data_IF_384763358646
#
_entry.id   IF_384763358646
#
_cell.length_a   1.000
_cell.length_b   1.000
_cell.length_c   1.000
_cell.angle_alpha   90.00
_cell.angle_beta   90.00
_cell.angle_gamma   90.00
#
_symmetry.space_group_name_H-M   'P 1'
#
loop_
_entity.id
_entity.type
_entity.pdbx_description
1 polymer ?
#
# COMPACT_ATOMS: atom_id res chain seq x y z
N UNK A 1 66.03 -3.01 14.19
CA UNK A 1 65.12 -2.80 12.74
C UNK A 1 64.17 -2.36 13.33
N UNK A 2 63.43 -2.48 14.61
CA UNK A 2 62.29 -1.72 14.64
C UNK A 2 61.98 -0.09 14.76
N UNK A 3 63.55 0.14 15.30
CA UNK A 3 63.52 2.37 15.13
C UNK A 3 63.52 2.87 14.38
N UNK A 4 63.48 2.23 12.67
CA UNK A 4 63.29 2.69 11.11
C UNK A 4 61.42 2.90 10.92
N UNK A 5 60.65 2.37 11.46
CA UNK A 5 59.37 1.91 11.00
C UNK A 5 58.80 2.94 11.78
N UNK A 6 59.31 3.58 13.21
CA UNK A 6 57.75 4.68 13.81
C UNK A 6 58.14 5.92 12.82
N UNK A 7 58.82 6.30 11.91
CA UNK A 7 58.49 7.63 11.03
C UNK A 7 57.94 7.62 9.52
N UNK A 8 57.11 6.44 8.95
CA UNK A 8 56.51 5.81 7.94
C UNK A 8 54.95 6.60 7.67
N UNK A 9 54.89 6.94 7.04
CA UNK A 9 53.73 7.08 6.40
C UNK A 9 52.66 5.82 6.04
N UNK A 10 51.17 6.66 6.50
CA UNK A 10 50.57 5.08 6.46
C UNK A 10 50.81 4.05 5.53
N UNK A 11 50.74 4.77 3.91
CA UNK A 11 51.04 3.54 2.67
C UNK A 11 52.54 3.57 2.72
N UNK A 12 53.55 3.93 3.56
CA UNK A 12 55.00 2.98 3.47
C UNK A 12 55.10 1.87 4.63
N UNK A 13 54.20 2.22 5.27
CA UNK A 13 54.17 0.91 6.33
C UNK A 13 53.18 -0.31 5.56
N UNK A 14 52.04 0.57 5.20
CA UNK A 14 51.34 -0.67 4.13
C UNK A 14 52.20 -1.47 3.39
N UNK A 15 52.98 -0.61 2.79
CA UNK A 15 53.69 -1.51 1.66
C UNK A 15 54.82 -2.22 2.09
N UNK A 16 55.40 -1.78 3.16
CA UNK A 16 56.58 -2.96 3.59
C UNK A 16 56.11 -4.02 4.56
N UNK A 17 54.51 -4.20 5.27
CA UNK A 17 53.67 -5.11 5.00
C UNK A 17 53.48 -5.96 3.91
N UNK A 18 53.17 -5.42 3.15
CA UNK A 18 52.42 -6.45 1.59
C UNK A 18 54.05 -6.96 1.19
N UNK A 19 55.11 -6.37 1.74
CA UNK A 19 56.11 -7.09 0.83
C UNK A 19 56.71 -8.29 2.25
N UNK A 20 57.14 -7.91 3.34
CA UNK A 20 57.25 -8.62 4.33
C UNK A 20 55.69 -10.03 4.21
N UNK A 21 54.58 -9.73 3.83
CA UNK A 21 53.44 -10.78 3.75
C UNK A 21 52.46 -11.08 2.36
N UNK A 22 53.45 -10.82 1.31
CA UNK A 22 52.91 -11.41 0.23
C UNK A 22 52.05 -12.52 -0.32
N UNK A 23 52.35 -13.42 0.63
CA UNK A 23 51.46 -14.82 -0.11
C UNK A 23 49.93 -14.90 0.48
N UNK A 24 50.03 -14.11 1.88
CA UNK A 24 48.87 -14.06 2.72
C UNK A 24 48.02 -12.85 1.96
N UNK A 25 48.65 -11.57 1.88
CA UNK A 25 48.12 -10.45 0.77
C UNK A 25 47.23 -10.96 -0.75
N UNK A 26 48.20 -12.07 -1.15
CA UNK A 26 47.77 -12.91 -2.49
C UNK A 26 46.60 -13.34 -2.52
N UNK A 27 46.23 -14.16 -1.05
CA UNK A 27 45.33 -15.10 -0.29
C UNK A 27 44.36 -14.05 0.07
N UNK A 28 44.76 -13.39 0.70
CA UNK A 28 43.24 -12.49 1.05
C UNK A 28 42.77 -11.57 -0.40
N UNK A 29 43.42 -10.77 -1.41
CA UNK A 29 42.75 -10.55 -2.52
C UNK A 29 42.21 -11.39 -3.24
N UNK A 30 42.49 -12.60 -3.37
CA UNK A 30 41.63 -13.98 -4.33
C UNK A 30 40.58 -13.98 -3.10
N UNK A 31 40.26 -14.03 -1.98
CA UNK A 31 39.46 -14.81 -1.65
C UNK A 31 38.07 -13.04 -1.74
N UNK A 32 38.81 -11.83 -1.31
CA UNK A 32 37.89 -10.89 -1.78
C UNK A 32 37.63 -10.47 -2.96
N UNK A 33 38.08 -10.99 -3.89
CA UNK A 33 37.66 -10.81 -5.32
C UNK A 33 36.81 -12.53 -5.52
N UNK A 34 37.06 -13.69 -4.94
CA UNK A 34 35.66 -14.86 -5.27
C UNK A 34 34.57 -14.09 -4.29
N UNK A 35 34.64 -13.38 -3.24
CA UNK A 35 33.14 -13.06 -2.94
C UNK A 35 32.46 -11.83 -3.26
N UNK A 36 33.59 -10.92 -3.85
CA UNK A 36 33.22 -10.02 -4.99
C UNK A 36 32.57 -10.25 -5.98
N UNK A 37 32.70 -11.98 -6.66
CA UNK A 37 32.07 -12.39 -8.00
C UNK A 37 30.82 -13.33 -7.37
N UNK A 38 30.64 -13.56 -6.41
CA UNK A 38 29.28 -14.43 -5.80
C UNK A 38 28.42 -13.26 -5.37
N UNK A 39 29.03 -12.66 -4.90
CA UNK A 39 27.89 -11.15 -4.40
C UNK A 39 27.15 -10.48 -6.13
N UNK A 40 28.42 -10.47 -7.30
CA UNK A 40 28.04 -9.84 -8.52
C UNK A 40 27.37 -11.10 -9.14
N UNK A 41 27.13 -12.26 -9.00
CA UNK A 41 26.93 -13.22 -9.87
C UNK A 41 25.60 -13.24 -8.72
N UNK A 42 24.69 -13.13 -7.44
CA UNK A 42 24.12 -12.93 -6.98
C UNK A 42 22.79 -11.98 -7.42
N UNK A 43 23.22 -10.70 -7.86
CA UNK A 43 22.93 -9.52 -7.91
C UNK A 43 22.24 -9.69 -9.53
N UNK A 44 23.38 -10.10 -10.42
CA UNK A 44 22.61 -10.52 -11.92
C UNK A 44 21.90 -11.45 -11.90
N UNK A 45 21.50 -12.75 -10.97
CA UNK A 45 20.69 -13.69 -10.95
C UNK A 45 19.16 -12.94 -10.74
N UNK A 46 19.41 -11.89 -9.76
CA UNK A 46 18.24 -11.37 -9.20
C UNK A 46 17.67 -10.34 -10.16
N UNK A 47 18.53 -9.64 -10.59
CA UNK A 47 18.45 -8.81 -11.92
C UNK A 47 17.46 -9.14 -13.14
N UNK A 48 17.67 -10.17 -13.58
CA UNK A 48 17.36 -11.56 -14.14
C UNK A 48 16.18 -11.94 -13.89
N UNK A 49 15.43 -12.27 -12.82
CA UNK A 49 14.39 -12.85 -12.63
C UNK A 49 13.33 -11.64 -12.52
N UNK A 50 13.69 -10.23 -12.18
CA UNK A 50 12.99 -8.81 -12.44
C UNK A 50 12.91 -8.42 -13.39
N UNK A 51 13.73 -8.73 -14.51
CA UNK A 51 13.51 -8.42 -15.69
C UNK A 51 12.45 -9.31 -16.69
N UNK A 52 12.41 -10.28 -16.47
CA UNK A 52 12.23 -11.96 -16.95
C UNK A 52 10.58 -12.03 -16.47
N UNK A 53 10.29 -11.27 -15.29
CA UNK A 53 8.80 -10.91 -14.65
C UNK A 53 8.34 -9.78 -15.52
N UNK A 54 9.05 -8.82 -15.52
CA UNK A 54 8.43 -7.18 -15.76
C UNK A 54 8.23 -7.68 -17.65
N UNK A 55 8.85 -8.39 -17.89
CA UNK A 55 8.38 -8.94 -19.43
C UNK A 55 7.40 -9.73 -19.23
N UNK A 56 6.88 -10.66 -18.85
CA UNK A 56 5.52 -11.41 -18.51
C UNK A 56 4.48 -11.07 -18.18
N UNK A 57 4.54 -9.68 -17.51
CA UNK A 57 3.62 -8.57 -17.03
C UNK A 57 3.32 -7.80 -17.67
N UNK A 58 4.20 -6.88 -18.64
CA UNK A 58 3.92 -6.38 -19.72
C UNK A 58 3.42 -7.28 -21.09
N UNK A 59 3.51 -8.44 -21.35
CA UNK A 59 3.02 -8.66 -22.12
C UNK A 59 1.42 -9.21 -21.93
N UNK A 60 1.22 -9.40 -21.08
CA UNK A 60 -0.21 -9.58 -20.29
C UNK A 60 -1.39 -8.35 -20.35
N UNK A 61 -0.31 -6.98 -20.31
CA UNK A 61 -0.73 -5.76 -20.01
C UNK A 61 -1.08 -5.75 -21.44
N UNK A 62 0.02 -5.56 -22.44
CA UNK A 62 -0.26 -5.39 -23.77
C UNK A 62 -1.44 -6.00 -24.68
N UNK A 63 -1.51 -7.37 -24.70
CA UNK A 63 -2.26 -7.95 -24.89
C UNK A 63 -3.70 -7.47 -24.82
N UNK A 64 -3.99 -6.64 -23.72
CA UNK A 64 -5.38 -6.04 -22.63
C UNK A 64 -5.46 -4.68 -23.73
N UNK A 65 -4.14 -3.81 -24.19
CA UNK A 65 -4.63 -2.94 -25.01
C UNK A 65 -4.99 -3.10 -26.49
N UNK A 66 -3.88 -3.91 -27.15
CA UNK A 66 -3.74 -4.07 -28.50
C UNK A 66 -5.32 -4.89 -29.45
N UNK A 67 -5.65 -5.44 -28.71
CA UNK A 67 -7.40 -6.14 -29.06
C UNK A 67 -8.30 -5.47 -29.46
N UNK A 68 -7.88 -4.54 -29.84
CA UNK A 68 -9.14 -3.58 -30.66
C UNK A 68 -10.38 -3.46 -29.78
N UNK A 69 -10.67 -3.81 -28.83
CA UNK A 69 -11.76 -3.93 -27.75
C UNK A 69 -11.59 -4.33 -26.61
N UNK A 70 -11.79 -3.42 -25.75
CA UNK A 70 -11.79 -3.37 -24.30
C UNK A 70 -11.73 -5.15 -23.46
N UNK A 71 -10.81 -6.51 -23.74
CA UNK A 71 -10.50 -7.09 -23.44
C UNK A 71 -9.74 -6.91 -21.64
N UNK A 72 -10.65 -6.96 -21.27
CA UNK A 72 -9.61 -6.87 -19.89
C UNK A 72 -8.97 -8.03 -19.77
N UNK A 73 -7.21 -8.22 -19.08
CA UNK A 73 -6.93 -9.40 -18.66
C UNK A 73 -7.65 -10.67 -18.08
N UNK A 74 -7.42 -11.55 -18.12
CA UNK A 74 -8.12 -12.45 -17.50
C UNK A 74 -7.39 -12.86 -15.93
N UNK A 75 -8.41 -12.71 -14.84
CA UNK A 75 -7.50 -12.77 -13.89
C UNK A 75 -6.58 -14.10 -13.35
N UNK A 76 -6.83 -14.63 -14.34
CA UNK A 76 -6.03 -16.16 -14.51
C UNK A 76 -4.75 -15.76 -15.09
N UNK A 77 -4.54 -14.97 -15.93
CA UNK A 77 -3.29 -14.39 -16.85
C UNK A 77 -2.62 -13.95 -15.49
N UNK A 78 -3.44 -12.73 -15.05
CA UNK A 78 -1.78 -12.69 -13.93
C UNK A 78 -1.73 -13.42 -12.73
N UNK A 79 -2.95 -14.60 -12.19
CA UNK A 79 -2.07 -15.35 -11.60
C UNK A 79 -1.28 -16.51 -11.79
N UNK A 80 -1.08 -16.38 -13.03
CA UNK A 80 -0.16 -17.31 -13.57
C UNK A 80 1.43 -16.56 -13.67
N UNK A 81 1.20 -15.21 -14.31
CA UNK A 81 2.81 -14.16 -13.76
C UNK A 81 3.00 -14.30 -12.28
N UNK A 82 1.94 -14.08 -11.45
CA UNK A 82 2.12 -14.03 -10.33
C UNK A 82 2.76 -15.12 -9.42
N UNK A 83 2.23 -16.31 -9.73
CA UNK A 83 2.82 -17.53 -9.79
C UNK A 83 4.24 -18.36 -9.98
N UNK A 84 4.39 -17.81 -11.18
CA UNK A 84 5.72 -18.07 -11.92
C UNK A 84 7.21 -17.52 -11.58
N UNK A 85 6.47 -15.86 -10.86
CA UNK A 85 7.53 -14.57 -10.95
C UNK A 85 7.25 -14.45 -9.24
N UNK A 86 7.31 -15.30 -8.15
CA UNK A 86 6.90 -14.94 -7.00
C UNK A 86 8.22 -14.29 -6.49
N UNK A 87 8.08 -13.59 -5.65
CA UNK A 87 9.24 -12.82 -4.55
C UNK A 87 9.66 -11.66 -5.81
N UNK A 88 9.35 -11.13 -6.76
CA UNK A 88 9.69 -9.95 -7.74
C UNK A 88 8.54 -9.17 -7.77
N UNK A 89 9.03 -8.14 -7.70
CA UNK A 89 8.21 -6.94 -7.80
C UNK A 89 6.78 -6.83 -8.80
N UNK A 90 7.44 -7.35 -10.53
CA UNK A 90 6.60 -7.61 -10.95
C UNK A 90 5.11 -8.94 -10.50
N UNK A 91 5.63 -9.65 -10.33
CA UNK A 91 5.24 -10.97 -9.20
C UNK A 91 3.77 -10.22 -8.33
N UNK A 92 4.79 -9.69 -7.35
CA UNK A 92 3.42 -8.65 -6.57
C UNK A 92 2.49 -8.10 -7.38
N UNK A 93 2.70 -6.75 -8.18
CA UNK A 93 2.04 -5.98 -9.03
C UNK A 93 0.78 -7.24 -9.78
N UNK A 94 1.49 -8.50 -10.19
CA UNK A 94 0.57 -9.45 -11.26
C UNK A 94 -0.02 -10.03 -9.80
N UNK A 95 -0.21 -10.13 -8.62
CA UNK A 95 -1.16 -10.93 -8.11
C UNK A 95 -2.41 -9.21 -6.86
N UNK A 96 -1.61 -8.64 -7.29
CA UNK A 96 -2.36 -7.11 -6.51
C UNK A 96 -3.76 -7.02 -8.02
N UNK A 97 -3.23 -7.61 -9.07
CA UNK A 97 -3.76 -6.88 -10.44
C UNK A 97 -4.95 -8.16 -10.67
N UNK A 98 -4.60 -8.91 -10.16
CA UNK A 98 -5.37 -10.31 -10.18
C UNK A 98 -6.53 -10.24 -9.27
N UNK A 99 -6.26 -10.28 -8.06
CA UNK A 99 -7.22 -9.47 -6.93
C UNK A 99 -8.32 -8.12 -7.41
N UNK A 100 -7.77 -7.51 -8.17
CA UNK A 100 -8.52 -6.24 -8.69
C UNK A 100 -9.51 -7.02 -9.96
N UNK A 101 -8.79 -7.33 -10.67
CA UNK A 101 -9.53 -8.56 -12.16
C UNK A 101 -10.46 -9.59 -11.21
N UNK A 102 -10.04 -9.97 -9.99
CA UNK A 102 -11.12 -10.93 -9.62
C UNK A 102 -12.02 -10.12 -8.94
N UNK A 103 -12.29 -8.84 -8.45
CA UNK A 103 -13.34 -8.26 -7.55
C UNK A 103 -13.99 -7.35 -8.58
N UNK A 104 -13.56 -7.12 -9.82
CA UNK A 104 -14.28 -6.18 -11.75
C UNK A 104 -15.52 -7.63 -11.83
N UNK A 105 -15.15 -8.73 -12.15
CA UNK A 105 -15.85 -9.92 -11.67
C UNK A 105 -16.79 -10.69 -10.69
N UNK A 106 -16.80 -9.94 -9.68
CA UNK A 106 -17.87 -10.02 -9.09
C UNK A 106 -17.26 -11.35 -8.11
N UNK A 107 -16.32 -11.72 -8.08
CA UNK A 107 -15.49 -13.08 -7.36
C UNK A 107 -14.41 -12.45 -6.21
N UNK A 108 -15.44 -11.76 -5.42
CA UNK A 108 -15.46 -11.04 -4.22
C UNK A 108 -14.51 -11.76 -3.49
N UNK A 109 -14.96 -13.10 -2.63
CA UNK A 109 -13.98 -13.90 -2.07
C UNK A 109 -12.34 -14.80 -2.45
N UNK A 110 -12.34 -14.75 -3.75
CA UNK A 110 -11.04 -15.15 -4.35
C UNK A 110 -10.36 -13.96 -4.74
N UNK A 111 -10.87 -12.39 -4.64
CA UNK A 111 -10.09 -11.25 -4.52
C UNK A 111 -9.72 -11.01 -3.14
N UNK A 112 -10.41 -11.14 -2.45
CA UNK A 112 -10.29 -10.99 -0.82
C UNK A 112 -9.07 -12.19 -0.85
N UNK A 113 -8.96 -13.79 -1.20
CA UNK A 113 -7.83 -14.36 -0.99
C UNK A 113 -6.57 -13.81 -1.75
N UNK A 114 -6.80 -13.31 -2.89
CA UNK A 114 -4.92 -12.37 -3.38
C UNK A 114 -4.38 -11.79 -2.31
N UNK A 115 -5.75 -10.72 -1.97
CA UNK A 115 -5.11 -9.44 -1.61
C UNK A 115 -4.08 -9.66 -0.21
N UNK A 116 -5.08 -10.82 0.56
CA UNK A 116 -4.46 -11.11 1.72
C UNK A 116 -3.04 -12.16 1.59
N UNK A 117 -3.16 -12.93 0.56
CA UNK A 117 -1.61 -13.57 0.21
C UNK A 117 -0.62 -13.09 -0.16
N UNK A 118 -0.93 -11.28 -0.94
CA UNK A 118 -0.22 -10.15 -1.21
C UNK A 118 -0.22 -9.78 0.19
N UNK A 119 -0.53 -9.45 0.88
CA UNK A 119 -0.10 -9.33 2.46
C UNK A 119 0.57 -9.88 3.54
N UNK A 120 0.59 -11.16 3.24
CA UNK A 120 1.61 -12.41 3.56
C UNK A 120 2.97 -12.57 3.02
N UNK A 121 3.08 -12.44 1.68
CA UNK A 121 4.20 -12.59 1.31
C UNK A 121 4.78 -11.23 0.64
N UNK A 122 4.41 -10.81 0.47
CA UNK A 122 4.83 -8.71 0.56
C UNK A 122 4.57 -7.67 1.53
N UNK A 123 4.87 -8.16 2.64
CA UNK A 123 4.90 -7.61 4.01
C UNK A 123 5.45 -6.38 3.66
N UNK A 124 6.82 -6.47 3.15
CA UNK A 124 7.68 -5.09 2.90
C UNK A 124 6.99 -4.15 1.50
N UNK A 125 6.62 -4.71 1.18
CA UNK A 125 6.42 -4.01 -0.09
C UNK A 125 5.36 -2.84 -0.25
N UNK A 126 6.02 -1.46 -0.97
CA UNK A 126 4.95 0.03 -1.03
C UNK A 126 3.51 -0.29 -0.99
N UNK A 127 3.12 -1.37 -2.22
CA UNK A 127 1.80 -1.29 -2.33
C UNK A 127 0.59 -2.10 -1.27
N UNK A 128 1.48 -2.47 0.07
CA UNK A 128 0.81 -3.33 0.76
C UNK A 128 -0.48 -2.42 1.55
N UNK A 129 -0.26 -1.57 1.54
CA UNK A 129 -1.91 -0.92 1.57
C UNK A 129 -2.77 -0.77 0.74
N UNK A 130 -2.58 -0.70 -0.62
CA UNK A 130 -3.36 -0.97 -1.23
C UNK A 130 -3.94 -2.16 -1.37
N UNK A 131 -3.57 -3.44 -1.34
CA UNK A 131 -3.75 -4.48 -1.20
C UNK A 131 -4.55 -4.83 -0.05
N UNK A 132 -4.87 -4.10 1.61
CA UNK A 132 -5.57 -4.15 2.57
C UNK A 132 -6.55 -3.10 2.16
N UNK A 133 -6.39 -2.14 1.30
CA UNK A 133 -7.69 -1.78 1.26
C UNK A 133 -8.44 -2.11 -0.21
N UNK A 134 -7.68 -3.55 -0.71
CA UNK A 134 -8.62 -3.96 -1.91
C UNK A 134 -8.95 -5.17 -1.16
N UNK A 135 -8.81 -5.73 -0.11
CA UNK A 135 -9.01 -6.97 0.87
C UNK A 135 -10.27 -6.33 1.63
N UNK A 136 -9.86 -5.15 2.47
CA UNK A 136 -11.74 -4.22 3.19
C UNK A 136 -12.21 -4.47 2.07
N UNK A 137 -12.34 -3.59 1.08
CA UNK A 137 -13.63 -3.44 0.31
C UNK A 137 -13.68 -4.75 -0.09
N UNK A 138 -13.73 -5.81 -0.57
CA UNK A 138 -13.94 -7.17 -0.72
C UNK A 138 -14.90 -7.69 0.16
N UNK A 139 -14.85 -7.23 1.76
CA UNK A 139 -15.34 -7.50 2.31
C UNK A 139 -16.87 -6.96 2.74
N UNK A 140 -16.04 -5.66 2.30
CA UNK A 140 -17.78 -4.36 2.29
C UNK A 140 -18.48 -4.99 1.03
N UNK A 141 -18.05 -5.59 0.42
CA UNK A 141 -18.70 -6.13 -1.29
C UNK A 141 -19.44 -7.48 -0.82
N UNK A 142 -19.01 -7.94 -0.13
CA UNK A 142 -19.57 -9.28 0.44
C UNK A 142 -20.85 -9.16 1.63
N UNK A 143 -21.02 -7.48 1.59
CA UNK A 143 -21.84 -7.24 2.68
C UNK A 143 -21.74 -7.76 4.17
N UNK A 144 -20.01 -8.05 4.41
CA UNK A 144 -19.44 -8.31 5.71
C UNK A 144 -18.73 -6.89 6.01
N UNK A 145 -20.15 -6.12 6.41
CA UNK A 145 -19.82 -4.36 7.12
C UNK A 145 -19.02 -4.40 8.62
N UNK A 146 -19.19 -4.89 9.63
CA UNK A 146 -18.24 -4.88 10.42
C UNK A 146 -17.28 -5.24 10.35
N UNK A 147 -16.83 -6.15 9.23
CA UNK A 147 -15.42 -6.78 8.82
C UNK A 147 -14.49 -5.84 8.51
N UNK A 148 -15.78 -4.94 7.08
CA UNK A 148 -14.59 -4.43 6.04
C UNK A 148 -14.44 -2.73 7.17
N UNK A 149 -15.84 -2.45 7.96
CA UNK A 149 -15.02 -1.05 8.97
C UNK A 149 -14.29 -1.47 9.49
N UNK A 150 -13.69 -2.97 10.48
CA UNK A 150 -12.59 -2.80 10.78
C UNK A 150 -10.99 -2.69 9.96
N UNK A 151 -11.47 -3.31 8.33
CA UNK A 151 -10.40 -3.74 7.95
C UNK A 151 -10.07 -2.42 7.29
N UNK A 152 -11.24 -1.04 6.88
CA UNK A 152 -10.94 0.05 6.23
C UNK A 152 -9.88 1.01 7.50
N UNK A 153 -10.31 0.86 8.64
CA UNK A 153 -9.16 1.33 10.15
C UNK A 153 -8.23 1.25 9.67
N UNK A 154 -7.65 -0.42 9.75
CA UNK A 154 -6.58 -0.84 10.01
C UNK A 154 -5.67 0.00 8.96
N UNK A 155 -6.01 -0.10 7.67
CA UNK A 155 -5.48 1.10 6.82
C UNK A 155 -4.86 2.12 6.88
N UNK A 156 -5.81 2.99 7.39
CA UNK A 156 -5.14 4.11 8.06
C UNK A 156 -4.68 4.10 9.18
N UNK A 157 -4.40 3.25 9.92
CA UNK A 157 -4.17 3.07 11.42
C UNK A 157 -2.11 2.68 11.14
N UNK A 158 -2.34 1.57 10.30
CA UNK A 158 -0.93 1.18 10.21
C UNK A 158 -0.20 2.03 8.86
N UNK A 159 -0.82 2.87 8.23
CA UNK A 159 0.04 3.52 6.97
C UNK A 159 -0.87 4.67 6.72
N UNK A 160 -0.62 5.70 7.96
CA UNK A 160 -1.14 7.12 7.44
C UNK A 160 -0.64 7.70 6.85
N UNK A 161 0.37 7.49 5.96
CA UNK A 161 1.08 8.16 5.22
C UNK A 161 0.39 7.93 3.57
N UNK A 162 0.27 6.47 3.48
CA UNK A 162 -0.25 5.66 2.26
C UNK A 162 -1.28 7.05 1.16
N UNK A 163 -1.13 6.57 -0.12
CA UNK A 163 -2.19 7.19 -1.04
C UNK A 163 -3.79 7.05 -1.14
N UNK A 164 -3.83 5.13 -0.47
CA UNK A 164 -5.01 4.97 -0.17
C UNK A 164 -5.34 5.12 0.85
N UNK A 165 -5.30 6.39 1.95
CA UNK A 165 -5.92 6.42 2.86
C UNK A 165 -7.47 7.64 3.35
N UNK A 166 -7.24 8.30 2.51
CA UNK A 166 -8.46 9.09 1.70
C UNK A 166 -9.82 8.14 1.34
N UNK A 167 -9.19 7.02 1.13
CA UNK A 167 -10.38 6.22 0.29
C UNK A 167 -10.88 5.38 1.30
N UNK A 168 -9.67 4.78 1.79
CA UNK A 168 -10.54 3.77 3.20
C UNK A 168 -10.82 4.50 4.28
N UNK A 169 -10.73 6.20 4.73
CA UNK A 169 -11.68 6.69 5.71
C UNK A 169 -13.42 7.17 4.91
N UNK A 170 -12.88 7.21 3.79
CA UNK A 170 -14.16 7.73 2.91
C UNK A 170 -14.87 6.33 3.01
N UNK A 171 -14.78 5.29 2.40
CA UNK A 171 -15.70 3.95 2.87
C UNK A 171 -16.10 4.14 4.02
N UNK A 172 -14.72 3.94 4.84
CA UNK A 172 -15.34 3.66 6.69
C UNK A 172 -16.55 4.49 6.66
N UNK A 173 -16.22 5.76 6.16
CA UNK A 173 -17.44 6.94 6.86
C UNK A 173 -19.06 6.63 6.13
N UNK A 174 -18.92 6.10 5.03
CA UNK A 174 -20.02 5.37 4.43
C UNK A 174 -20.55 4.41 5.22
N UNK A 175 -20.00 3.11 5.72
CA UNK A 175 -20.42 2.53 6.69
C UNK A 175 -20.85 3.09 8.05
N UNK A 176 -20.17 4.11 8.49
CA UNK A 176 -21.07 4.63 9.60
C UNK A 176 -21.99 5.67 9.55
N UNK A 177 -22.33 6.18 8.43
CA UNK A 177 -23.68 6.67 7.61
C UNK A 177 -24.78 5.55 7.04
N UNK A 178 -24.34 4.56 7.33
CA UNK A 178 -25.45 3.46 6.85
C UNK A 178 -25.97 2.66 8.12
N UNK A 179 -24.87 2.95 9.18
CA UNK A 179 -25.10 2.46 10.44
C UNK A 179 -26.28 3.68 11.34
N UNK A 180 -26.46 5.08 11.24
CA UNK A 180 -26.87 5.91 11.48
C UNK A 180 -25.61 6.47 12.56
N UNK A 181 -24.24 5.99 12.33
CA UNK A 181 -23.31 7.04 13.34
C UNK A 181 -22.99 8.25 13.10
N UNK A 182 -24.04 8.77 12.33
CA UNK A 182 -23.55 10.26 11.54
C UNK A 182 -22.60 10.80 12.23
N UNK A 183 -22.28 10.77 13.59
CA UNK A 183 -20.86 12.06 13.80
C UNK A 183 -20.10 11.68 13.73
N UNK A 184 -19.57 10.35 13.95
CA UNK A 184 -18.30 9.50 13.48
C UNK A 184 -17.97 9.56 11.49
N UNK A 185 -19.45 9.16 11.26
CA UNK A 185 -19.48 9.43 9.60
C UNK A 185 -19.13 11.33 9.27
N UNK A 186 -19.33 12.01 10.15
CA UNK A 186 -18.92 13.58 9.79
C UNK A 186 -17.35 13.69 9.79
N UNK A 187 -16.97 13.34 10.78
CA UNK A 187 -15.66 13.51 11.52
C UNK A 187 -15.07 12.68 10.00
N UNK A 188 -14.89 11.72 9.39
CA UNK A 188 -14.31 11.34 8.58
C UNK A 188 -13.89 11.84 7.60
N UNK A 189 -15.14 12.54 7.20
CA UNK A 189 -15.56 13.20 5.57
C UNK A 189 -14.87 14.61 5.68
N UNK A 190 -14.78 14.63 7.01
CA UNK A 190 -14.50 16.01 6.91
C UNK A 190 -12.72 16.20 7.09
N UNK A 191 -12.11 15.15 7.02
CA UNK A 191 -10.84 14.63 6.79
C UNK A 191 -10.19 14.38 5.70
N UNK A 192 -11.30 13.57 5.04
CA UNK A 192 -10.79 13.31 3.77
C UNK A 192 -11.41 14.36 2.61
N UNK A 193 -12.30 15.81 3.13
CA UNK A 193 -12.90 16.77 2.35
C UNK A 193 -11.98 17.74 2.05
N UNK A 194 -10.62 18.10 2.91
CA UNK A 194 -9.46 18.49 3.28
C UNK A 194 -8.37 18.37 1.97
N UNK A 195 -8.45 17.21 1.29
CA UNK A 195 -7.77 16.94 -0.08
C UNK A 195 -8.33 17.48 -1.02
N UNK A 196 -7.22 18.40 -1.71
CA UNK A 196 -7.56 18.80 -3.68
C UNK A 196 -8.01 17.45 -4.16
N UNK A 197 -8.67 16.74 -4.23
CA UNK A 197 -8.83 15.64 -4.80
C UNK A 197 -10.49 15.31 -5.29
N UNK A 198 -10.54 13.81 -6.41
CA UNK A 198 -12.04 13.78 -6.39
C UNK A 198 -13.02 13.37 -5.34
N UNK A 199 -12.54 12.51 -4.38
CA UNK A 199 -12.81 11.65 -3.59
C UNK A 199 -12.85 12.39 -2.16
N UNK A 200 -12.04 14.08 -2.42
CA UNK A 200 -12.15 15.01 -1.37
C UNK A 200 -13.49 15.61 -1.83
N UNK A 201 -13.91 16.25 -3.05
CA UNK A 201 -14.98 16.70 -3.53
C UNK A 201 -15.93 15.65 -3.09
N UNK A 202 -15.85 14.93 -3.46
CA UNK A 202 -17.07 13.66 -3.20
C UNK A 202 -17.25 13.64 -1.82
N UNK A 203 -16.57 13.62 -0.32
CA UNK A 203 -16.76 13.46 1.03
C UNK A 203 -17.21 14.86 1.68
N UNK A 204 -16.83 15.72 0.31
CA UNK A 204 -17.57 17.73 0.94
C UNK A 204 -19.17 17.33 0.51
N UNK A 205 -19.26 16.49 -0.87
CA UNK A 205 -20.39 16.93 -1.37
C UNK A 205 -21.62 15.79 0.02
N UNK A 206 -21.25 14.42 0.95
CA UNK A 206 -21.68 13.97 1.33
C UNK A 206 -21.74 14.11 2.93
N UNK A 207 -20.66 15.28 2.70
CA UNK A 207 -20.51 16.18 4.26
C UNK A 207 -21.91 17.14 4.38
N UNK A 208 -22.09 17.79 3.57
CA UNK A 208 -23.46 19.09 3.40
C UNK A 208 -24.45 18.17 3.09
N UNK A 209 -24.87 17.00 2.88
CA UNK A 209 -25.95 16.07 2.83
C UNK A 209 -26.24 15.53 4.35
N UNK A 210 -24.81 15.06 4.82
CA UNK A 210 -25.06 14.92 6.32
C UNK A 210 -25.68 16.46 7.34
N UNK A 211 -24.57 17.36 7.51
CA UNK A 211 -25.47 18.32 8.40
C UNK A 211 -26.45 18.57 7.82
N UNK A 212 -27.08 18.30 6.45
CA UNK A 212 -28.38 18.63 6.43
C UNK A 212 -29.57 17.49 7.13
N UNK A 213 -29.09 16.70 7.41
CA UNK A 213 -29.60 15.14 8.01
C UNK A 213 -29.78 15.62 9.43
N UNK A 214 -28.87 15.72 10.13
CA UNK A 214 -28.36 16.14 11.62
C UNK A 214 -29.03 17.45 11.77
N UNK A 215 -29.33 18.88 11.39
CA UNK A 215 -30.12 19.77 11.66
C UNK A 215 -31.55 19.52 11.66
N UNK A 216 -32.11 18.68 10.82
CA UNK A 216 -33.33 18.31 10.22
C UNK A 216 -33.89 17.01 12.03
N UNK A 217 -32.93 16.38 12.21
CA UNK A 217 -33.27 15.44 13.21
C UNK A 217 -32.79 16.26 14.98
N UNK A 218 -32.28 17.49 15.04
CA UNK A 218 -32.71 18.32 15.98
C UNK A 218 -34.05 18.63 16.74
N UNK A 219 -34.23 17.63 17.95
CA UNK A 219 -35.10 19.11 18.36
C UNK A 219 -35.47 20.58 18.12
N UNK A 220 -36.78 20.79 18.10
CA UNK A 220 -36.84 22.71 18.02
C UNK A 220 -35.75 22.72 18.85
N UNK A 221 -35.70 24.38 19.40
CA UNK A 221 -35.32 24.68 20.43
C UNK A 221 -36.10 25.08 20.94
N UNK A 222 -36.18 24.83 22.47
CA UNK A 222 -36.86 25.00 23.28
C UNK A 222 -37.65 26.43 23.12
N UNK A 223 -38.45 26.44 23.23
CA UNK A 223 -39.74 27.54 23.38
C UNK A 223 -39.18 28.66 24.49
N UNK A 224 -38.70 29.15 24.06
CA UNK A 224 -38.33 30.12 25.95
C UNK A 224 -39.68 30.91 26.46
N UNK A 225 -39.93 30.50 27.59
CA UNK A 225 -41.46 31.35 28.31
C UNK A 225 -41.45 32.51 28.12
N UNK A 226 -42.30 33.00 27.50
CA UNK A 226 -42.61 34.28 27.16
C UNK A 226 -43.09 34.92 28.47
N UNK A 227 -41.66 35.42 29.16
CA UNK A 227 -41.82 36.24 30.34
C UNK A 227 -43.20 37.57 30.38
N UNK A 228 -44.30 36.71 30.78
CA UNK A 228 -45.41 37.65 30.70
C UNK A 228 -45.18 38.86 31.81
N UNK A 229 -45.30 39.77 31.04
CA UNK A 229 -45.00 41.11 31.51
C UNK A 229 -46.47 41.68 32.55
N UNK A 230 -46.00 41.88 33.66
CA UNK A 230 -47.22 41.94 34.90
C UNK A 230 -47.97 42.93 34.96
N UNK A 231 -49.10 43.10 34.13
CA UNK A 231 -50.47 44.11 34.16
C UNK A 231 -50.39 45.23 35.40
N UNK A 232 -49.11 45.94 35.33
CA UNK A 232 -49.62 47.63 36.21
C UNK A 232 -51.23 47.86 36.21
N UNK A 233 -51.72 48.15 37.16
CA UNK A 233 -53.17 48.43 37.35
C UNK A 233 -52.56 49.92 37.90
#
# INVERSE_FOLDING_TARGET
MEQKVAHLNFGEKLWVWFEANKKQALWGALIVAGLGLIVSFYFWQESKKETNAGEALSQVLANTTFSGGARAASPEEYLKVASQHGGTSAGAQALLLAGEALFAAGRYSEAQAQFQRFSREYAGNPLIAQALLGAATCLDAQGKTEEAARAYKEVFERYPNANVVPQARFSLARIYESQGKLEQARSLYEEVARAESSIGNEAGMRLEELKTKLSAAAPPPAAFPILSTPKTN
#
